data_IF_381609948797
#
_entry.id   IF_381609948797
#
_cell.length_a   1.000
_cell.length_b   1.000
_cell.length_c   1.000
_cell.angle_alpha   90.00
_cell.angle_beta   90.00
_cell.angle_gamma   90.00
#
_symmetry.space_group_name_H-M   'P 1'
#
loop_
_entity.id
_entity.type
_entity.pdbx_description
1 polymer ?
#
# COMPACT_ATOMS: atom_id res chain seq x y z
N UNK A 1 15.07 2.00 0.43
CA UNK A 1 13.60 1.01 -0.46
C UNK A 1 12.81 1.75 -0.98
N UNK A 2 11.83 1.37 -1.65
CA UNK A 2 10.90 1.64 -2.86
C UNK A 2 9.85 0.87 -2.71
N UNK A 3 8.47 1.65 -2.29
CA UNK A 3 6.99 0.82 -2.59
C UNK A 3 6.46 1.56 -3.84
N UNK A 4 5.59 1.06 -4.53
CA UNK A 4 4.88 1.17 -5.26
C UNK A 4 3.81 0.80 -5.61
N UNK A 5 2.37 1.31 -5.29
CA UNK A 5 1.28 1.17 -5.42
C UNK A 5 0.61 2.41 -6.68
N UNK A 6 -1.05 2.01 -7.06
CA UNK A 6 -1.66 2.13 -7.85
C UNK A 6 -3.08 3.06 -6.84
N UNK A 7 -2.46 2.64 -5.58
CA UNK A 7 -3.53 3.04 -4.69
C UNK A 7 -3.33 4.54 -4.64
N UNK A 8 -3.81 5.39 -5.24
CA UNK A 8 -3.52 7.27 -4.74
C UNK A 8 -3.84 7.55 -3.74
N UNK A 9 -4.56 7.26 -2.74
CA UNK A 9 -5.33 7.17 -1.51
C UNK A 9 -4.56 6.85 -0.59
N UNK A 10 -3.77 5.74 -0.69
CA UNK A 10 -2.51 4.86 0.50
C UNK A 10 -1.51 5.60 0.39
N UNK A 11 -1.51 5.98 -0.93
CA UNK A 11 0.23 6.80 -1.41
C UNK A 11 -0.01 8.19 -0.24
N UNK A 12 -0.88 8.94 -0.15
CA UNK A 12 -1.29 9.89 0.21
C UNK A 12 -1.36 9.86 1.76
N UNK A 13 -1.90 8.85 2.03
CA UNK A 13 -2.11 8.61 3.37
C UNK A 13 -0.80 8.28 4.24
N UNK A 14 0.04 7.12 3.75
CA UNK A 14 1.39 6.99 3.86
C UNK A 14 2.03 8.44 4.26
N UNK A 15 1.85 9.24 2.78
CA UNK A 15 3.19 10.67 3.16
C UNK A 15 2.42 11.37 4.51
N UNK A 16 1.34 10.94 5.41
CA UNK A 16 0.78 11.80 6.54
C UNK A 16 0.08 12.90 5.89
N UNK A 17 -0.21 12.97 3.91
CA UNK A 17 -1.17 14.05 3.68
C UNK A 17 -2.58 13.78 4.09
N UNK A 18 -3.23 12.47 4.06
CA UNK A 18 -4.52 12.52 4.29
C UNK A 18 -4.72 11.96 5.73
N UNK A 19 -5.50 12.37 6.12
CA UNK A 19 -6.14 11.29 7.27
C UNK A 19 -6.87 9.96 6.97
N UNK A 20 -6.31 8.64 7.75
CA UNK A 20 -6.93 7.89 7.62
C UNK A 20 -8.25 7.95 8.32
N UNK A 21 -9.55 7.69 8.58
CA UNK A 21 -10.95 8.06 8.96
C UNK A 21 -11.59 6.72 9.43
N UNK A 22 -11.50 5.95 8.21
CA UNK A 22 -11.79 4.23 8.83
C UNK A 22 -11.25 3.63 9.96
N UNK A 23 -11.86 2.88 11.20
CA UNK A 23 -11.36 2.93 11.88
C UNK A 23 -10.85 1.54 12.02
N UNK A 24 -11.11 0.57 10.79
CA UNK A 24 -10.57 -0.85 10.55
C UNK A 24 -9.45 -0.69 9.74
N UNK A 25 -9.65 0.81 8.99
CA UNK A 25 -7.81 1.17 8.25
C UNK A 25 -6.83 0.98 8.69
N UNK A 26 -7.49 2.18 10.24
CA UNK A 26 -6.79 2.82 11.18
C UNK A 26 -5.56 1.55 12.11
N UNK A 27 -5.93 0.70 11.81
CA UNK A 27 -5.29 -0.33 12.75
C UNK A 27 -3.91 -1.26 11.90
N UNK A 28 -4.32 -1.61 10.25
CA UNK A 28 -3.82 -1.48 9.52
C UNK A 28 -2.57 -0.18 8.97
N UNK A 29 -3.28 0.69 9.09
CA UNK A 29 -2.24 2.36 8.75
C UNK A 29 -1.23 2.12 9.84
N UNK A 30 -1.64 1.69 11.16
CA UNK A 30 -0.77 2.08 12.10
C UNK A 30 0.29 0.78 12.57
N UNK A 31 -0.02 -0.70 11.84
CA UNK A 31 1.07 -1.36 11.50
C UNK A 31 1.90 -1.05 10.33
N UNK A 32 1.46 -0.52 9.35
CA UNK A 32 2.04 0.25 7.85
C UNK A 32 2.87 0.77 8.25
N UNK A 33 2.83 2.17 8.97
CA UNK A 33 3.52 2.98 9.86
C UNK A 33 4.58 2.48 10.41
N UNK A 34 4.30 1.73 11.43
CA UNK A 34 5.57 0.98 12.28
C UNK A 34 6.21 0.09 11.77
N UNK A 35 6.09 -0.67 10.66
CA UNK A 35 6.86 -1.60 9.65
C UNK A 35 7.85 -0.43 9.45
N UNK A 36 7.41 0.58 8.59
CA UNK A 36 7.93 1.26 7.76
C UNK A 36 9.31 2.26 8.60
N UNK A 37 8.97 2.31 9.57
CA UNK A 37 9.53 3.01 10.98
C UNK A 37 11.22 1.98 11.03
N UNK A 38 11.27 0.74 10.42
CA UNK A 38 12.30 -0.37 10.74
C UNK A 38 13.27 -0.06 9.69
N UNK A 39 13.20 0.72 8.74
CA UNK A 39 13.89 0.97 7.43
C UNK A 39 14.32 2.43 7.62
N UNK A 40 15.42 2.33 7.40
CA UNK A 40 16.27 3.76 7.31
C UNK A 40 16.02 4.72 6.21
N UNK A 41 15.61 4.49 5.03
CA UNK A 41 14.93 5.11 4.18
C UNK A 41 13.73 4.23 3.65
N UNK A 42 12.35 4.57 3.79
CA UNK A 42 11.12 4.41 2.92
C UNK A 42 10.98 5.49 1.90
N UNK A 43 10.79 5.33 0.25
CA UNK A 43 10.17 5.96 -0.72
C UNK A 43 8.92 5.66 -1.06
N UNK A 44 7.64 6.16 -1.29
CA UNK A 44 6.58 5.57 -1.30
C UNK A 44 5.88 6.37 -2.58
N UNK A 45 5.47 5.83 -4.08
CA UNK A 45 5.52 6.29 -4.96
C UNK A 45 4.02 5.65 -5.62
N UNK A 46 3.38 6.77 -6.15
CA UNK A 46 1.92 6.30 -7.39
C UNK A 46 2.80 6.07 -8.34
N UNK A 47 2.10 4.54 -8.99
CA UNK A 47 2.31 3.85 -10.35
C UNK A 47 0.85 3.93 -10.81
N UNK A 48 0.76 4.08 -12.37
CA UNK A 48 -0.09 3.80 -13.00
C UNK A 48 -0.42 2.09 -12.76
N UNK A 49 -1.99 2.04 -12.95
CA UNK A 49 -2.19 0.50 -12.45
C UNK A 49 -1.46 -0.47 -13.76
N UNK A 50 -1.32 0.11 -15.21
CA UNK A 50 -0.32 -1.15 -16.14
C UNK A 50 0.70 -1.06 -15.21
N UNK A 51 1.58 -0.40 -14.79
CA UNK A 51 3.08 -0.84 -14.13
C UNK A 51 3.06 -1.48 -12.77
N UNK A 52 1.72 -2.06 -12.55
CA UNK A 52 1.29 -2.57 -11.28
C UNK A 52 1.02 -4.36 -11.34
N UNK A 53 0.94 -4.37 -12.76
CA UNK A 53 0.64 -5.12 -13.21
C UNK A 53 1.40 -6.84 -12.71
N UNK A 54 2.05 -6.64 -12.26
CA UNK A 54 2.80 -8.20 -11.68
C UNK A 54 2.05 -8.44 -10.11
N UNK A 55 1.99 -7.12 -8.86
CA UNK A 55 1.06 -7.21 -8.11
C UNK A 55 -0.22 -7.31 -8.33
N UNK A 56 -1.24 -6.95 -9.16
CA UNK A 56 -2.29 -7.47 -9.79
C UNK A 56 -2.46 -9.01 -10.56
N UNK A 57 -1.74 -9.28 -10.97
CA UNK A 57 -1.51 -10.81 -11.02
C UNK A 57 -1.11 -11.71 -9.64
N UNK A 58 -0.66 -11.53 -8.64
CA UNK A 58 -0.75 -12.43 -7.79
C UNK A 58 -2.11 -12.17 -6.62
N UNK A 59 -2.44 -10.70 -6.89
CA UNK A 59 -3.20 -10.92 -5.83
C UNK A 59 -4.63 -11.48 -6.76
N UNK A 60 -4.87 -11.48 -7.88
CA UNK A 60 -5.84 -12.15 -8.84
C UNK A 60 -5.78 -13.85 -8.65
N UNK A 61 -4.04 -14.33 -8.88
CA UNK A 61 -4.02 -15.68 -8.41
C UNK A 61 -4.66 -16.13 -6.88
N UNK A 62 -4.76 -15.14 -5.99
CA UNK A 62 -4.44 -15.74 -4.84
C UNK A 62 -6.38 -15.80 -4.30
N UNK A 63 -6.74 -14.96 -5.46
CA UNK A 63 -8.41 -14.90 -5.41
C UNK A 63 -8.63 -16.20 -6.24
N UNK A 64 -8.30 -16.31 -7.46
CA UNK A 64 -8.45 -17.02 -8.33
C UNK A 64 -8.67 -18.98 -7.71
N UNK A 65 -7.35 -18.55 -6.72
CA UNK A 65 -7.24 -20.00 -5.92
C UNK A 65 -8.48 -20.30 -4.48
N UNK A 66 -9.18 -19.64 -4.37
CA UNK A 66 -10.35 -19.70 -3.56
C UNK A 66 -12.16 -19.91 -4.13
N UNK A 67 -11.62 -20.27 -5.11
CA UNK A 67 -13.22 -21.03 -5.82
C UNK A 67 -13.38 -22.69 -5.60
#
# INVERSE_FOLDING_TARGET
MRIMSDSELLVRQMRQEYRVRDPQLKELYMAAVALVRRFARVEIKHVPRTENSAADALVNKALDGRV
#
